data_IF_750706769842
#
_entry.id   IF_750706769842
#
_cell.length_a   1.000
_cell.length_b   1.000
_cell.length_c   1.000
_cell.angle_alpha   90.00
_cell.angle_beta   90.00
_cell.angle_gamma   90.00
#
_symmetry.space_group_name_H-M   'P 1'
#
loop_
_entity.id
_entity.type
_entity.pdbx_description
1 polymer ?
#
# COMPACT_ATOMS: atom_id res chain seq x y z
N UNK A 1 9.32 22.16 9.08
CA UNK A 1 8.10 21.79 9.27
C UNK A 1 7.94 20.67 8.98
N UNK A 2 7.03 19.66 9.90
CA UNK A 2 6.47 18.97 9.95
C UNK A 2 5.79 18.57 8.65
N UNK A 3 6.27 17.36 7.63
CA UNK A 3 5.85 16.62 6.85
C UNK A 3 4.67 15.61 6.90
N UNK A 4 3.49 15.47 6.54
CA UNK A 4 2.73 14.74 6.70
C UNK A 4 2.91 13.45 4.84
N UNK A 5 2.76 11.89 5.80
CA UNK A 5 2.66 11.26 4.38
C UNK A 5 0.78 10.79 4.56
N UNK A 6 0.47 10.99 3.23
CA UNK A 6 -0.98 10.48 3.78
C UNK A 6 -1.32 8.95 2.73
N UNK A 7 -2.21 8.18 3.30
CA UNK A 7 -2.63 6.78 2.41
C UNK A 7 -4.00 6.89 2.66
N UNK A 8 -4.30 6.74 1.25
CA UNK A 8 -6.27 6.55 1.30
C UNK A 8 -6.14 4.97 1.03
N UNK A 9 -7.26 4.14 1.41
CA UNK A 9 -7.52 2.59 1.29
C UNK A 9 -9.27 2.27 1.66
N UNK A 10 -9.50 1.18 0.93
CA UNK A 10 -10.93 0.91 0.95
C UNK A 10 -10.84 -0.13 1.71
N UNK A 11 -11.27 -0.27 3.01
CA UNK A 11 -10.92 -1.61 3.86
C UNK A 11 -12.26 -1.97 3.91
N UNK A 12 -12.50 -3.51 3.96
CA UNK A 12 -13.57 -4.47 3.85
C UNK A 12 -13.80 -5.22 4.99
N UNK A 13 -15.41 -4.69 6.17
CA UNK A 13 -15.27 -5.59 7.05
C UNK A 13 -15.91 -7.05 6.92
N UNK A 14 -15.31 -8.04 6.35
CA UNK A 14 -15.09 -9.38 6.12
C UNK A 14 -14.67 -10.40 6.64
N UNK A 15 -15.85 -11.18 7.79
CA UNK A 15 -14.99 -12.68 8.21
C UNK A 15 -15.27 -13.51 7.52
N UNK A 16 -15.06 -13.59 6.37
CA UNK A 16 -14.85 -14.85 4.97
C UNK A 16 -13.75 -15.61 5.53
N UNK A 17 -12.41 -15.39 5.55
CA UNK A 17 -11.31 -15.90 5.91
C UNK A 17 -11.57 -16.61 7.24
N UNK A 18 -10.47 -18.03 7.83
CA UNK A 18 -10.45 -18.35 9.21
C UNK A 18 -9.73 -17.72 10.00
N UNK A 19 -8.42 -17.09 9.24
CA UNK A 19 -8.12 -16.08 10.57
C UNK A 19 -9.09 -15.18 11.17
N UNK A 20 -9.28 -14.17 10.14
CA UNK A 20 -10.29 -13.27 10.75
C UNK A 20 -11.72 -13.81 11.35
N UNK A 21 -11.95 -14.87 11.25
CA UNK A 21 -12.81 -15.47 12.24
C UNK A 21 -12.60 -15.96 13.66
N UNK A 22 -11.05 -16.46 13.45
CA UNK A 22 -10.74 -16.90 14.92
C UNK A 22 -10.52 -15.76 15.41
N UNK A 23 -10.01 -14.89 14.71
CA UNK A 23 -9.13 -13.21 15.53
C UNK A 23 -10.73 -12.88 16.56
N UNK A 24 -11.74 -12.55 15.66
CA UNK A 24 -13.04 -12.09 15.93
C UNK A 24 -13.79 -13.28 17.59
N UNK A 25 -13.67 -14.68 17.13
CA UNK A 25 -13.92 -15.61 17.94
C UNK A 25 -13.24 -15.32 19.72
N UNK A 26 -11.69 -15.18 19.35
CA UNK A 26 -11.13 -14.56 20.73
C UNK A 26 -10.61 -13.48 21.39
N UNK A 27 -10.96 -12.60 20.62
CA UNK A 27 -11.37 -11.31 20.94
C UNK A 27 -12.33 -10.50 21.20
N UNK A 28 -13.33 -11.12 20.84
CA UNK A 28 -14.86 -10.74 21.24
C UNK A 28 -16.04 -11.57 21.82
N UNK A 29 -15.30 -12.76 22.28
CA UNK A 29 -16.17 -13.94 22.54
C UNK A 29 -17.59 -14.41 21.96
N UNK A 30 -17.80 -13.79 20.77
CA UNK A 30 -18.86 -14.28 19.83
C UNK A 30 -18.70 -15.52 19.28
N UNK A 31 -19.75 -16.69 19.43
CA UNK A 31 -19.84 -17.92 19.19
C UNK A 31 -20.10 -17.99 17.35
N UNK A 32 -20.41 -17.57 17.08
CA UNK A 32 -20.63 -16.98 15.31
C UNK A 32 -21.10 -15.85 14.99
N UNK A 33 -19.63 -15.01 14.61
CA UNK A 33 -19.94 -13.41 14.17
C UNK A 33 -20.37 -13.34 13.05
N UNK A 34 -21.09 -12.07 12.87
CA UNK A 34 -21.62 -11.49 11.42
C UNK A 34 -20.88 -12.06 10.61
N UNK A 35 -20.97 -11.86 9.01
CA UNK A 35 -20.10 -12.48 7.95
C UNK A 35 -19.22 -10.56 8.08
N UNK A 36 -20.40 -9.26 8.22
CA UNK A 36 -19.48 -8.40 7.74
C UNK A 36 -19.46 -7.58 8.84
N UNK A 37 -18.86 -7.76 10.17
CA UNK A 37 -18.83 -7.21 11.04
C UNK A 37 -17.63 -6.57 11.17
N UNK A 38 -17.56 -5.48 11.60
CA UNK A 38 -16.81 -4.42 11.86
C UNK A 38 -15.44 -4.82 12.35
N UNK A 39 -15.34 -5.48 13.01
CA UNK A 39 -14.50 -6.21 14.00
C UNK A 39 -13.77 -6.95 12.86
N UNK A 40 -14.02 -7.70 11.74
CA UNK A 40 -12.84 -7.68 10.65
C UNK A 40 -12.15 -7.01 10.37
N UNK A 41 -12.42 -5.71 10.50
CA UNK A 41 -11.77 -4.65 9.50
C UNK A 41 -10.07 -4.37 10.92
N UNK A 42 -10.74 -4.83 12.03
CA UNK A 42 -9.03 -4.96 13.07
C UNK A 42 -8.07 -5.17 13.04
N UNK A 43 -7.45 -6.49 12.33
CA UNK A 43 -6.10 -6.67 11.82
C UNK A 43 -5.73 -5.86 11.06
N UNK A 44 -6.32 -5.59 9.88
CA UNK A 44 -5.70 -4.72 8.96
C UNK A 44 -5.16 -3.26 9.14
N UNK A 45 -6.32 -2.90 9.88
CA UNK A 45 -6.28 -1.63 10.84
C UNK A 45 -5.04 -1.35 12.11
N UNK A 46 -4.91 -2.60 12.72
CA UNK A 46 -3.91 -2.32 13.31
C UNK A 46 -2.41 -2.97 12.91
N UNK A 47 -2.34 -3.52 11.61
CA UNK A 47 -1.26 -3.53 10.97
C UNK A 47 -0.82 -2.34 10.45
N UNK A 48 -1.93 -1.39 9.66
CA UNK A 48 -1.38 -0.13 9.58
C UNK A 48 -0.92 0.85 10.65
N UNK A 49 -1.48 0.81 11.74
CA UNK A 49 -0.75 1.39 13.08
C UNK A 49 0.57 0.73 13.58
N UNK A 50 0.43 -0.33 13.14
CA UNK A 50 1.81 -1.12 13.40
C UNK A 50 3.34 -0.11 12.12
N UNK A 51 2.16 0.39 10.98
CA UNK A 51 3.75 0.49 10.39
C UNK A 51 3.34 2.43 10.45
N UNK A 52 3.07 2.76 11.24
CA UNK A 52 2.80 4.30 12.01
C UNK A 52 2.28 4.96 11.33
N UNK A 53 1.07 4.38 10.68
CA UNK A 53 -0.09 5.39 10.14
C UNK A 53 -1.30 5.76 11.14
N UNK A 54 -1.85 6.55 11.26
CA UNK A 54 -2.88 7.40 11.85
C UNK A 54 -4.11 7.50 11.14
N UNK A 55 -5.27 6.23 11.60
CA UNK A 55 -6.76 6.71 10.78
C UNK A 55 -6.89 8.12 11.19
N UNK A 56 -7.80 8.64 10.19
CA UNK A 56 -8.17 10.09 10.24
C UNK A 56 -9.72 10.03 9.89
N UNK A 57 -9.95 9.21 8.70
CA UNK A 57 -11.20 9.89 8.33
C UNK A 57 -11.93 8.09 7.63
N UNK A 58 -12.81 7.52 8.06
CA UNK A 58 -13.48 6.77 8.02
C UNK A 58 -14.84 7.02 7.46
N UNK A 59 -15.50 6.52 6.24
CA UNK A 59 -17.00 6.75 5.81
C UNK A 59 -17.57 5.43 5.02
N UNK A 60 -18.46 4.84 5.53
CA UNK A 60 -18.81 3.78 4.35
C UNK A 60 -19.28 4.26 3.29
N UNK A 61 -19.01 2.82 1.71
CA UNK A 61 -19.17 3.43 0.64
C UNK A 61 -20.24 2.36 0.25
N UNK A 62 -20.98 2.75 -0.84
CA UNK A 62 -22.26 2.60 -1.20
C UNK A 62 -21.61 1.06 -2.41
N UNK A 63 -20.65 1.15 -3.14
CA UNK A 63 -20.06 0.33 -4.26
C UNK A 63 -18.69 1.00 -4.74
N UNK A 64 -17.62 0.23 -4.44
CA UNK A 64 -16.41 0.08 -4.85
C UNK A 64 -16.66 -0.33 -6.83
N UNK A 65 -16.41 0.60 -7.78
CA UNK A 65 -16.06 0.08 -9.18
C UNK A 65 -15.03 -1.08 -9.62
N UNK A 66 -14.95 -1.69 -10.47
CA UNK A 66 -13.39 -2.51 -10.53
C UNK A 66 -12.37 -1.13 -10.94
N UNK A 67 -12.51 -0.02 -11.22
CA UNK A 67 -11.21 1.02 -11.61
C UNK A 67 -11.32 2.14 -10.25
N UNK A 68 -11.95 1.74 -9.16
CA UNK A 68 -11.79 2.40 -7.34
C UNK A 68 -13.15 3.58 -7.56
N UNK A 69 -14.01 3.66 -9.00
CA UNK A 69 -14.95 4.54 -9.16
C UNK A 69 -16.13 3.83 -7.76
N UNK A 70 -16.80 5.34 -7.11
CA UNK A 70 -17.49 4.91 -6.20
C UNK A 70 -18.90 5.55 -6.94
N UNK A 71 -19.98 4.22 -6.81
CA UNK A 71 -21.31 4.19 -6.82
C UNK A 71 -22.13 4.85 -5.90
N UNK A 72 -22.61 6.43 -5.93
CA UNK A 72 -23.84 6.85 -5.17
C UNK A 72 -25.10 6.37 -6.06
N UNK A 73 -25.46 5.74 -6.26
CA UNK A 73 -26.88 5.12 -6.97
C UNK A 73 -28.11 5.18 -5.48
N UNK A 74 -29.31 6.06 -6.00
CA UNK A 74 -30.44 6.26 -4.93
C UNK A 74 -30.98 5.37 -4.42
N UNK A 75 -30.32 4.22 -4.42
CA UNK A 75 -31.40 2.77 -3.41
C UNK A 75 -30.52 2.47 -2.04
N UNK A 76 -31.33 2.27 -1.53
CA UNK A 76 -31.05 1.54 -0.37
C UNK A 76 -29.92 0.39 -0.65
N UNK A 77 -28.73 0.07 -0.40
CA UNK A 77 -28.01 -0.75 -0.32
C UNK A 77 -27.13 -0.72 0.64
N UNK A 78 -27.11 -2.34 1.35
CA UNK A 78 -25.91 -2.52 1.99
C UNK A 78 -24.52 -2.72 1.97
N UNK A 79 -23.66 -2.20 2.23
CA UNK A 79 -22.46 -1.88 1.94
C UNK A 79 -21.44 -2.27 3.32
N UNK A 80 -20.83 -3.25 3.62
CA UNK A 80 -19.40 -3.40 4.06
C UNK A 80 -18.11 -3.10 4.08
N UNK A 81 -18.05 -1.86 2.99
CA UNK A 81 -16.88 -1.81 2.29
C UNK A 81 -16.62 0.20 2.97
N UNK A 82 -15.34 0.51 3.47
CA UNK A 82 -15.34 1.84 3.62
C UNK A 82 -13.76 2.66 3.59
N UNK A 83 -14.40 3.86 2.93
CA UNK A 83 -13.27 4.39 2.53
C UNK A 83 -12.68 5.01 3.57
N UNK A 84 -10.91 4.87 3.81
CA UNK A 84 -10.09 5.30 4.98
C UNK A 84 -9.51 6.49 4.44
N UNK A 85 -8.95 7.00 5.04
CA UNK A 85 -7.50 8.01 5.01
C UNK A 85 -6.75 7.78 6.35
N UNK A 86 -5.07 8.54 6.20
CA UNK A 86 -4.81 7.37 7.13
C UNK A 86 -3.27 8.39 6.86
N UNK A 87 -2.69 8.53 7.59
CA UNK A 87 -1.56 9.77 8.28
C UNK A 87 -0.42 9.43 8.74
N UNK A 88 0.87 9.59 8.18
CA UNK A 88 2.07 9.28 9.15
C UNK A 88 3.12 10.57 8.97
N UNK A 89 3.96 10.77 9.97
CA UNK A 89 5.16 11.51 9.63
C UNK A 89 5.78 11.18 8.44
N UNK A 90 5.94 12.03 7.26
CA UNK A 90 7.22 11.34 5.83
C UNK A 90 8.09 11.68 6.74
N UNK A 91 9.00 10.28 6.56
CA UNK A 91 10.66 10.06 6.70
C UNK A 91 11.37 11.08 6.01
N UNK A 92 12.33 11.97 6.24
CA UNK A 92 13.06 12.81 5.21
C UNK A 92 13.33 11.37 4.24
N UNK A 93 13.63 12.15 3.16
CA UNK A 93 13.64 11.07 2.05
C UNK A 93 15.59 10.49 2.19
N UNK A 94 15.60 9.38 2.24
CA UNK A 94 16.89 8.99 2.45
C UNK A 94 17.69 9.36 0.79
N UNK A 95 18.35 10.64 1.18
CA UNK A 95 19.30 11.03 0.11
C UNK A 95 20.20 9.77 -0.51
N UNK A 96 19.87 9.30 -1.37
CA UNK A 96 20.95 8.07 -2.53
C UNK A 96 22.16 8.88 -2.37
N UNK A 97 23.12 8.34 -1.52
CA UNK A 97 23.79 8.38 -1.59
C UNK A 97 24.80 8.44 -3.16
N UNK A 98 25.78 9.55 -2.93
CA UNK A 98 26.11 9.68 -3.81
C UNK A 98 25.90 8.95 -5.72
N UNK A 99 26.00 8.61 -7.04
CA UNK A 99 26.58 8.36 -8.22
C UNK A 99 27.46 8.00 -7.62
N UNK A 100 28.33 6.90 -7.25
CA UNK A 100 29.65 6.95 -7.28
C UNK A 100 30.31 7.13 -8.85
N UNK A 101 31.62 8.00 -8.72
CA UNK A 101 31.98 7.70 -10.08
C UNK A 101 32.40 7.00 -10.68
N UNK A 102 31.64 6.38 -11.90
CA UNK A 102 32.06 5.24 -12.33
C UNK A 102 33.88 5.34 -12.75
N UNK A 103 34.25 4.94 -12.57
CA UNK A 103 35.93 5.20 -12.76
C UNK A 103 35.72 5.02 -13.97
N UNK A 104 36.29 5.97 -14.76
CA UNK A 104 36.98 6.22 -16.14
C UNK A 104 37.49 4.49 -16.72
N UNK A 105 36.82 3.98 -17.20
CA UNK A 105 37.66 2.58 -17.56
C UNK A 105 38.70 2.86 -18.73
N UNK A 106 39.55 2.47 -18.70
CA UNK A 106 41.12 2.45 -18.98
C UNK A 106 40.85 2.62 -20.94
N UNK A 107 41.51 3.59 -21.79
CA UNK A 107 42.23 3.62 -22.89
C UNK A 107 41.49 2.22 -24.21
N UNK A 108 41.52 2.90 -25.51
CA UNK A 108 41.31 2.11 -26.51
C UNK A 108 42.58 0.88 -26.57
N UNK A 109 42.62 -0.22 -27.10
CA UNK A 109 43.89 -1.00 -27.86
C UNK A 109 44.34 -0.01 -29.11
N UNK A 110 45.69 0.18 -28.81
CA UNK A 110 46.24 0.50 -30.00
C UNK A 110 46.29 -0.74 -31.12
N UNK A 111 45.91 -0.50 -32.38
CA UNK A 111 46.13 -1.11 -33.88
C UNK A 111 47.37 -0.82 -34.22
N UNK A 112 47.74 -1.74 -34.50
CA UNK A 112 49.15 -1.82 -35.12
C UNK A 112 49.02 -1.45 -36.41
N UNK A 113 49.22 0.06 -37.02
CA UNK A 113 48.82 0.33 -38.67
C UNK A 113 49.90 -0.72 -39.50
N UNK A 114 49.36 -1.33 -40.55
CA UNK A 114 50.38 -2.37 -41.32
C UNK A 114 50.38 -1.07 -42.90
N UNK A 115 51.77 -1.56 -43.22
CA UNK A 115 51.78 -0.17 -44.35
C UNK A 115 51.26 -1.04 -45.62
N UNK A 116 50.95 -0.08 -46.63
CA UNK A 116 50.12 -0.70 -48.03
C UNK A 116 51.47 -2.01 -48.62
N UNK A 117 50.85 -2.85 -48.77
CA UNK A 117 51.50 -3.75 -50.18
C UNK A 117 51.14 -3.13 -50.75
N UNK A 118 52.73 -2.57 -52.28
CA UNK A 118 52.33 -2.20 -53.56
C UNK A 118 52.72 -3.72 -53.89
N UNK A 119 52.19 -3.83 -55.27
CA UNK A 119 51.94 -4.94 -56.38
C UNK A 119 51.09 -6.16 -55.96
#
# INVERSE_FOLDING_TARGET
>A
MEKWEYLTKFCEASARSKETKRFIKENFAVKKPPVYTPEAMIPELNALGEDGWELIHMEPVPKVGKKGDILFNSGFRWSNVYFCVFKRLKKPAEIPAEPQPVAAQMAPPDRPILPPSED
#
